data_IF_115696718449
#
_entry.id   IF_115696718449
#
_cell.length_a   1.000
_cell.length_b   1.000
_cell.length_c   1.000
_cell.angle_alpha   90.00
_cell.angle_beta   90.00
_cell.angle_gamma   90.00
#
_symmetry.space_group_name_H-M   'P 1'
#
loop_
_entity.id
_entity.type
_entity.pdbx_description
1 polymer ?
#
# COMPACT_ATOMS: atom_id res chain seq x y z
N UNK A 1 -1.71 -4.99 19.40
CA UNK A 1 -1.93 -5.68 19.02
C UNK A 1 -2.41 -5.09 17.23
N UNK A 2 -1.17 -5.14 16.54
CA UNK A 2 -1.57 -4.57 14.96
C UNK A 2 -1.14 -5.88 14.70
N UNK A 3 -0.30 -7.16 14.80
CA UNK A 3 -0.33 -8.42 13.96
C UNK A 3 -1.27 -9.14 13.36
N UNK A 4 -2.74 -8.90 14.17
CA UNK A 4 -3.61 -9.59 13.64
C UNK A 4 -4.45 -8.96 12.44
N UNK A 5 -4.44 -8.02 12.00
CA UNK A 5 -4.75 -7.43 10.42
C UNK A 5 -4.25 -7.72 9.32
N UNK A 6 -2.74 -8.11 9.72
CA UNK A 6 -2.21 -8.44 8.36
C UNK A 6 -2.10 -10.01 8.26
N UNK A 7 -2.82 -10.93 9.10
CA UNK A 7 -3.09 -12.78 8.44
C UNK A 7 -4.63 -12.37 8.22
N UNK A 8 -5.73 -11.33 8.61
CA UNK A 8 -7.01 -11.57 8.12
C UNK A 8 -6.99 -10.94 6.99
N UNK A 9 -6.02 -10.11 6.30
CA UNK A 9 -6.04 -9.68 4.67
C UNK A 9 -5.80 -10.61 3.60
N UNK A 10 -5.45 -11.86 3.92
CA UNK A 10 -4.57 -12.95 3.13
C UNK A 10 -5.61 -12.96 2.15
N UNK A 11 -7.22 -12.54 1.85
CA UNK A 11 -7.88 -13.54 1.41
C UNK A 11 -8.62 -12.02 0.07
N UNK A 12 -7.81 -12.49 -1.36
CA UNK A 12 -8.21 -11.40 -1.91
C UNK A 12 -9.07 -11.07 -2.59
N UNK A 13 -10.33 -10.60 -1.67
CA UNK A 13 -11.53 -10.33 -1.83
C UNK A 13 -11.99 -9.34 -1.21
N UNK A 14 -11.24 -8.91 0.39
CA UNK A 14 -11.11 -8.33 1.40
C UNK A 14 -10.35 -6.80 1.00
N UNK A 15 -9.47 -6.86 0.27
CA UNK A 15 -9.13 -5.33 -0.29
C UNK A 15 -9.98 -4.10 -0.42
N UNK A 16 -11.06 -4.43 -0.89
CA UNK A 16 -11.95 -3.47 -1.05
C UNK A 16 -12.85 -3.10 0.09
N UNK A 17 -13.38 -3.96 1.11
CA UNK A 17 -13.89 -3.71 2.32
C UNK A 17 -13.30 -3.28 3.07
N UNK A 18 -11.54 -3.48 2.96
CA UNK A 18 -10.39 -3.05 3.99
C UNK A 18 -10.15 -1.63 3.73
N UNK A 19 -10.07 -0.87 2.75
CA UNK A 19 -10.44 0.27 2.45
C UNK A 19 -10.53 1.36 3.19
N UNK A 20 -11.87 1.01 3.99
CA UNK A 20 -12.93 2.04 4.69
C UNK A 20 -11.99 1.81 6.23
N UNK A 21 -11.85 1.00 6.64
CA UNK A 21 -11.41 0.61 7.79
C UNK A 21 -9.80 1.74 7.74
N UNK A 22 -8.78 1.43 6.60
CA UNK A 22 -7.52 2.06 6.35
C UNK A 22 -7.85 4.20 6.55
N UNK A 23 -9.12 3.90 5.48
CA UNK A 23 -9.29 5.44 5.52
C UNK A 23 -9.43 6.11 7.04
N UNK A 24 -10.60 5.24 7.64
CA UNK A 24 -10.79 5.74 8.94
C UNK A 24 -9.55 5.38 9.94
N UNK A 25 -8.68 4.82 9.95
CA UNK A 25 -7.38 4.25 10.12
C UNK A 25 -6.56 5.65 10.26
N UNK A 26 -6.66 6.57 9.49
CA UNK A 26 -6.12 7.67 9.18
C UNK A 26 -6.57 8.77 9.27
N UNK A 27 -7.84 9.02 9.78
CA UNK A 27 -8.98 9.89 9.65
C UNK A 27 -8.82 9.75 11.80
N UNK A 28 -8.33 8.82 12.61
CA UNK A 28 -8.17 8.62 14.16
C UNK A 28 -6.78 8.47 14.56
N UNK A 29 -5.38 8.42 13.24
CA UNK A 29 -4.53 7.77 13.82
C UNK A 29 -3.72 8.82 12.63
N UNK A 30 -3.78 9.53 11.92
CA UNK A 30 -3.23 10.09 10.95
C UNK A 30 -2.47 9.31 9.89
N UNK A 31 -1.48 9.63 8.96
CA UNK A 31 -0.67 9.13 8.20
C UNK A 31 0.37 8.73 8.77
N UNK A 32 0.05 7.15 9.78
CA UNK A 32 1.09 6.72 10.33
C UNK A 32 1.68 6.05 8.99
N UNK A 33 3.11 5.85 8.87
CA UNK A 33 3.82 5.26 8.13
C UNK A 33 2.90 3.71 7.54
N UNK A 34 2.95 2.90 9.23
CA UNK A 34 2.14 1.31 8.99
C UNK A 34 1.07 1.25 8.04
N UNK A 35 -0.19 2.18 8.32
CA UNK A 35 -1.57 2.59 7.50
C UNK A 35 -0.81 2.92 6.15
N UNK A 36 0.18 4.11 5.88
CA UNK A 36 0.27 4.20 4.53
C UNK A 36 0.84 3.12 3.69
N UNK A 37 1.47 2.07 4.11
CA UNK A 37 1.91 0.79 3.97
C UNK A 37 1.14 -0.83 3.67
N UNK A 38 0.48 -0.34 4.60
CA UNK A 38 -0.59 -1.17 4.18
C UNK A 38 -1.69 -1.08 3.22
N UNK A 39 -2.20 0.42 2.99
CA UNK A 39 -2.66 0.92 2.04
C UNK A 39 -2.27 0.81 0.54
N UNK A 40 -0.76 1.01 0.71
CA UNK A 40 -0.09 0.66 -0.54
C UNK A 40 -0.30 -0.60 -1.52
N UNK A 41 0.01 -1.85 -0.34
CA UNK A 41 -0.59 -3.03 -0.57
C UNK A 41 -1.79 -3.37 -0.83
N UNK A 42 -2.64 -2.68 -0.26
CA UNK A 42 -4.25 -3.04 -0.70
C UNK A 42 -4.65 -2.52 -2.30
N UNK A 43 -3.99 -1.54 -2.35
CA UNK A 43 -4.35 -1.12 -3.94
C UNK A 43 -3.17 -1.43 -4.88
N UNK A 44 -2.08 -1.56 -4.69
CA UNK A 44 -1.08 -2.86 -5.43
C UNK A 44 -2.21 -4.06 -5.65
N UNK A 45 -2.41 -5.50 -4.84
CA UNK A 45 -3.53 -6.04 -4.44
C UNK A 45 -4.58 -5.75 -5.47
N UNK A 46 -5.04 -4.55 -5.40
CA UNK A 46 -6.09 -4.41 -6.50
C UNK A 46 -6.25 -3.93 -8.00
N UNK A 47 -4.99 -4.22 -8.29
CA UNK A 47 -3.69 -3.68 -9.49
C UNK A 47 -4.20 -2.02 -9.57
N UNK A 48 -4.58 -1.07 -8.87
CA UNK A 48 -4.44 -0.12 -8.83
C UNK A 48 -3.10 0.80 -8.15
N UNK A 49 -1.95 0.35 -9.28
CA UNK A 49 -0.82 0.55 -9.09
C UNK A 49 -0.28 2.07 -9.16
N UNK A 50 -1.10 3.43 -9.57
CA UNK A 50 -1.26 4.49 -9.54
C UNK A 50 -1.23 5.12 -8.20
N UNK A 51 -2.39 4.31 -7.25
CA UNK A 51 -2.37 4.73 -6.01
C UNK A 51 -1.42 4.39 -5.35
N UNK A 52 -1.20 2.67 -5.70
CA UNK A 52 -0.31 2.59 -4.64
C UNK A 52 1.41 2.90 -4.66
N UNK A 53 1.78 3.47 -5.62
CA UNK A 53 2.90 4.17 -6.08
C UNK A 53 2.53 5.76 -5.12
N UNK A 54 2.02 6.17 -5.10
CA UNK A 54 1.59 7.45 -4.59
C UNK A 54 1.84 7.39 -3.40
N UNK A 55 1.16 6.35 -2.53
CA UNK A 55 1.20 6.25 -1.04
C UNK A 55 2.94 5.39 -0.79
N UNK A 56 3.45 4.81 -1.39
CA UNK A 56 4.54 4.33 -1.22
C UNK A 56 5.81 5.71 -1.63
N UNK A 57 5.53 6.61 -2.50
CA UNK A 57 5.94 7.54 -2.47
C UNK A 57 6.21 8.25 -1.13
N UNK A 58 5.01 8.55 -0.73
CA UNK A 58 4.63 9.22 0.60
C UNK A 58 5.59 8.73 1.63
N UNK A 59 6.05 7.03 1.41
CA UNK A 59 6.47 6.78 2.95
C UNK A 59 8.03 6.70 2.99
N UNK A 60 8.68 6.76 1.51
CA UNK A 60 10.06 7.41 1.03
C UNK A 60 10.29 8.20 1.42
N UNK A 61 9.32 9.57 1.28
CA UNK A 61 9.23 10.67 1.65
C UNK A 61 9.37 11.00 3.30
N UNK A 62 8.75 10.41 4.09
CA UNK A 62 8.38 10.76 5.46
C UNK A 62 9.90 9.77 6.18
N UNK A 63 10.46 8.56 5.32
CA UNK A 63 11.40 7.60 5.50
C UNK A 63 12.61 7.30 4.83
N UNK A 64 13.09 8.38 4.24
CA UNK A 64 14.02 7.79 2.87
C UNK A 64 15.20 7.25 3.72
N UNK A 65 15.63 6.74 4.75
CA UNK A 65 16.75 6.31 5.28
C UNK A 65 15.70 4.33 5.21
N UNK A 66 14.99 4.26 4.75
CA UNK A 66 14.18 3.13 5.37
C UNK A 66 14.37 2.67 3.36
N UNK A 67 15.37 1.25 3.62
CA UNK A 67 14.91 1.04 1.75
C UNK A 67 13.95 0.06 1.46
N UNK A 68 13.06 -0.63 2.68
CA UNK A 68 12.13 -1.34 2.52
C UNK A 68 11.16 -0.48 1.58
N UNK A 69 11.03 0.79 1.69
CA UNK A 69 9.66 1.32 1.32
C UNK A 69 10.36 1.80 -0.19
N UNK A 70 11.56 2.47 -0.20
CA UNK A 70 12.43 2.46 -1.89
C UNK A 70 11.82 1.15 -2.55
N UNK A 71 12.55 -0.11 -2.16
CA UNK A 71 11.98 -1.31 -2.88
C UNK A 71 10.86 -1.47 -3.12
N UNK A 72 9.65 -1.30 -2.12
CA UNK A 72 8.51 -1.03 -2.99
C UNK A 72 7.61 -0.15 -3.58
N UNK A 73 8.08 0.70 -3.58
CA UNK A 73 8.13 1.68 -4.50
C UNK A 73 8.78 1.31 -6.07
N UNK A 74 9.55 0.92 -6.22
CA UNK A 74 10.60 0.67 -7.05
C UNK A 74 9.56 -0.96 -7.67
N UNK A 75 9.52 -1.96 -6.97
CA UNK A 75 8.59 -2.92 -7.16
C UNK A 75 6.79 -2.53 -7.94
N UNK A 76 6.68 -1.72 -7.24
CA UNK A 76 5.17 -0.95 -7.87
C UNK A 76 5.51 -0.57 -8.64
N UNK A 77 6.30 0.67 -9.04
CA UNK A 77 6.91 1.02 -10.44
C UNK A 77 6.76 -0.13 -11.46
N UNK A 78 7.44 -1.23 -11.46
CA UNK A 78 7.73 -2.13 -12.25
C UNK A 78 6.98 -3.24 -12.46
N UNK A 79 5.81 -3.40 -11.37
CA UNK A 79 4.67 -4.03 -11.82
C UNK A 79 3.81 -3.09 -12.34
N UNK A 80 3.74 -1.42 -12.31
CA UNK A 80 2.74 -1.37 -13.09
C UNK A 80 3.05 -1.11 -14.43
N UNK A 81 4.02 -0.71 -14.73
CA UNK A 81 5.00 -1.20 -16.30
C UNK A 81 4.58 -2.26 -16.88
N UNK A 82 4.22 -3.46 -15.93
CA UNK A 82 4.29 -4.90 -17.00
C UNK A 82 2.94 -4.81 -17.21
N UNK A 83 1.81 -4.24 -16.26
CA UNK A 83 0.69 -4.51 -16.72
C UNK A 83 0.09 -3.24 -17.86
N UNK A 84 0.90 -2.02 -17.59
CA UNK A 84 0.64 -1.49 -19.22
C UNK A 84 0.97 -1.59 -20.51
N UNK A 85 1.83 -2.74 -20.20
CA UNK A 85 2.24 -2.87 -21.68
C UNK A 85 1.79 -4.67 -21.80
N UNK A 86 0.54 -4.49 -22.43
CA UNK A 86 -0.57 -5.12 -22.92
C UNK A 86 0.35 -5.61 -24.21
N UNK A 87 0.73 -6.90 -24.51
CA UNK A 87 1.41 -7.84 -25.92
C UNK A 87 0.34 -7.40 -26.77
#
# INVERSE_FOLDING_TARGET
MAFACASLLSGSGFYEDALPYFHRSRETHGDALETLYNLSICHACLNQFDDAIALAGTLVEQAPENETYKRLLEQLQIQAAKTASPD
#
